data_IF_750479607726
#
_entry.id   IF_750479607726
#
_cell.length_a   1.000
_cell.length_b   1.000
_cell.length_c   1.000
_cell.angle_alpha   90.00
_cell.angle_beta   90.00
_cell.angle_gamma   90.00
#
_symmetry.space_group_name_H-M   'P 1'
#
loop_
_entity.id
_entity.type
_entity.pdbx_description
1 polymer ?
#
# COMPACT_ATOMS: atom_id res chain seq x y z
N UNK A 1 9.06 11.14 -3.88
CA UNK A 1 7.95 11.48 -4.98
C UNK A 1 6.62 11.20 -4.37
N UNK A 2 6.61 10.30 -3.37
CA UNK A 2 4.86 9.97 -3.08
C UNK A 2 4.74 10.50 -1.91
N UNK A 3 5.61 11.30 -1.14
CA UNK A 3 5.37 11.42 0.32
C UNK A 3 5.22 13.29 0.05
N UNK A 4 5.68 13.78 -0.87
CA UNK A 4 6.56 15.03 -0.64
C UNK A 4 5.18 16.16 -0.54
N UNK A 5 4.02 16.40 -0.67
CA UNK A 5 2.98 17.24 -0.21
C UNK A 5 2.19 16.92 1.21
N UNK A 6 2.79 15.58 2.21
CA UNK A 6 1.95 14.83 3.12
C UNK A 6 1.59 16.18 4.10
N UNK A 7 2.61 16.88 4.94
CA UNK A 7 2.52 17.88 5.68
C UNK A 7 1.40 18.82 5.32
N UNK A 8 1.42 19.13 3.89
CA UNK A 8 0.55 20.29 3.43
C UNK A 8 -0.91 19.71 3.48
N UNK A 9 -1.05 18.17 2.71
CA UNK A 9 -2.79 17.93 2.97
C UNK A 9 -3.08 17.82 4.16
N UNK A 10 -2.07 17.19 4.94
CA UNK A 10 -2.27 16.99 6.33
C UNK A 10 -3.38 18.31 6.84
N UNK A 11 -2.40 19.38 6.96
CA UNK A 11 -2.76 20.84 7.36
C UNK A 11 -4.04 21.10 7.12
N UNK A 12 -4.15 20.62 5.32
CA UNK A 12 -5.44 21.61 4.49
C UNK A 12 -6.88 21.11 5.05
N UNK A 13 -6.73 19.64 5.43
CA UNK A 13 -7.96 18.40 5.42
C UNK A 13 -8.22 17.86 6.71
N UNK A 14 -6.80 17.68 7.23
CA UNK A 14 -7.37 17.44 8.73
C UNK A 14 -7.39 15.51 8.86
N UNK A 15 -6.87 14.91 7.44
CA UNK A 15 -7.49 13.81 6.87
C UNK A 15 -6.18 12.80 8.13
N UNK A 16 -6.83 11.84 8.57
CA UNK A 16 -6.00 10.91 8.88
C UNK A 16 -4.66 10.62 8.17
N UNK A 17 -3.41 10.21 8.45
CA UNK A 17 -2.44 9.85 7.66
C UNK A 17 -2.29 8.47 7.79
N UNK A 18 -1.88 7.16 7.22
CA UNK A 18 -1.55 5.74 7.41
C UNK A 18 -0.07 5.50 6.43
N UNK A 19 1.19 4.56 7.98
CA UNK A 19 2.00 4.75 7.02
C UNK A 19 2.32 3.29 7.60
N UNK A 20 2.94 2.35 6.85
CA UNK A 20 3.05 0.86 7.10
C UNK A 20 4.36 0.91 8.43
N UNK A 21 3.68 0.02 9.21
CA UNK A 21 4.09 -0.41 10.54
C UNK A 21 5.81 -0.60 10.21
N UNK A 22 6.31 -0.51 9.09
CA UNK A 22 8.09 -1.05 8.92
C UNK A 22 8.63 0.26 8.58
N UNK A 23 8.00 1.38 8.77
CA UNK A 23 8.49 2.75 8.42
C UNK A 23 7.92 3.59 9.74
N UNK A 24 8.56 4.73 9.48
CA UNK A 24 7.98 5.97 10.61
C UNK A 24 7.71 7.42 9.39
N UNK A 25 6.90 8.14 9.96
CA UNK A 25 7.01 9.58 9.64
C UNK A 25 6.24 10.44 10.29
N UNK A 26 6.74 11.64 11.03
CA UNK A 26 5.78 12.33 11.80
C UNK A 26 4.43 12.38 11.55
N UNK A 27 3.50 12.48 12.17
CA UNK A 27 2.40 12.85 11.60
C UNK A 27 1.65 11.75 11.06
N UNK A 28 1.88 10.56 10.92
CA UNK A 28 1.09 9.45 10.38
C UNK A 28 0.98 8.69 11.53
N UNK A 29 -0.11 7.71 11.56
CA UNK A 29 -0.67 6.29 11.94
C UNK A 29 -0.12 5.30 11.63
N UNK A 30 0.30 4.44 11.99
CA UNK A 30 0.71 3.28 11.39
C UNK A 30 0.21 2.12 11.05
N UNK A 31 -0.20 1.83 9.98
CA UNK A 31 -0.92 0.04 9.71
C UNK A 31 -0.39 -0.68 9.34
N UNK A 32 -0.70 -2.04 10.11
CA UNK A 32 -0.50 -3.41 9.97
C UNK A 32 -0.98 -4.09 8.46
N UNK A 33 -0.10 -5.12 8.05
CA UNK A 33 -0.89 -6.20 7.32
C UNK A 33 -2.45 -6.50 7.77
N UNK A 34 -3.05 -6.33 6.68
CA UNK A 34 -4.42 -7.15 7.14
C UNK A 34 -5.42 -6.46 7.94
N UNK A 35 -4.81 -5.02 8.59
CA UNK A 35 -5.83 -4.15 9.49
C UNK A 35 -7.12 -3.10 8.13
N UNK A 36 -8.16 -4.27 8.32
CA UNK A 36 -9.18 -3.86 7.31
C UNK A 36 -9.72 -2.24 7.99
N UNK A 37 -10.14 -0.86 6.84
CA UNK A 37 -10.57 0.21 7.36
C UNK A 37 -11.24 0.60 6.37
N UNK A 38 -12.53 1.30 6.90
CA UNK A 38 -13.17 2.11 5.57
C UNK A 38 -13.21 3.20 5.30
N UNK A 39 -13.09 3.86 3.88
CA UNK A 39 -13.46 4.86 3.55
C UNK A 39 -15.19 5.44 3.19
N UNK A 40 -15.53 5.99 3.98
CA UNK A 40 -17.13 6.20 3.42
C UNK A 40 -17.76 4.21 2.96
N UNK A 41 -18.65 4.02 2.05
CA UNK A 41 -18.31 2.78 1.99
C UNK A 41 -17.62 1.87 1.42
N UNK A 42 -16.23 2.37 1.19
CA UNK A 42 -15.10 1.64 0.81
C UNK A 42 -14.77 0.93 1.48
N UNK A 43 -14.15 -0.04 1.39
CA UNK A 43 -13.83 -1.32 2.06
C UNK A 43 -11.92 -1.12 1.83
N UNK A 44 -11.17 -0.91 2.65
CA UNK A 44 -9.76 -1.01 2.18
C UNK A 44 -8.92 -2.30 2.96
N UNK A 45 -8.47 -3.12 2.35
CA UNK A 45 -7.18 -3.91 2.78
C UNK A 45 -5.96 -3.53 2.58
N UNK A 46 -5.00 -3.18 3.55
CA UNK A 46 -3.96 -2.96 3.46
C UNK A 46 -3.12 -4.40 3.34
N UNK A 47 -2.28 -4.98 2.23
CA UNK A 47 -1.48 -5.67 1.65
C UNK A 47 0.03 -5.54 1.80
N UNK A 48 0.80 -6.10 2.45
CA UNK A 48 2.12 -5.78 2.67
C UNK A 48 2.87 -6.33 1.37
N UNK A 49 3.57 -5.16 0.79
CA UNK A 49 3.87 -5.82 -0.84
C UNK A 49 5.61 -5.52 -0.84
N UNK A 50 6.29 -5.29 0.85
CA UNK A 50 7.23 -4.90 0.59
C UNK A 50 8.32 -5.51 -0.41
N UNK A 51 9.40 -4.92 -0.20
CA UNK A 51 10.85 -5.28 -1.37
C UNK A 51 11.44 -4.18 -2.01
N UNK A 52 10.07 -3.40 -2.34
CA UNK A 52 11.42 -2.12 -3.12
C UNK A 52 11.39 -1.19 -2.21
N UNK A 53 10.27 -1.24 -1.57
CA UNK A 53 10.59 -0.11 -0.18
C UNK A 53 10.55 -1.09 1.08
N UNK A 54 10.33 -0.43 2.34
CA UNK A 54 10.73 -1.53 3.98
C UNK A 54 9.68 -1.15 4.17
N UNK A 55 8.38 -0.28 4.19
CA UNK A 55 7.05 -0.24 4.08
C UNK A 55 6.07 -0.26 2.78
N UNK A 56 6.33 -0.98 1.95
CA UNK A 56 5.69 -0.65 0.73
C UNK A 56 3.98 -1.57 0.66
N UNK A 57 3.38 -1.02 0.31
CA UNK A 57 1.67 -1.81 0.07
C UNK A 57 0.95 -1.73 -0.89
N UNK A 58 0.13 -2.54 -1.15
CA UNK A 58 -0.63 -2.74 -2.01
C UNK A 58 -2.65 -1.99 -1.31
N UNK A 59 -2.85 -1.40 -1.55
CA UNK A 59 -4.43 -1.04 -1.07
C UNK A 59 -5.21 -2.28 -1.86
N UNK A 60 -5.97 -3.04 -1.25
CA UNK A 60 -7.42 -3.63 -1.89
C UNK A 60 -8.20 -2.98 -1.53
N UNK A 61 -9.10 -2.17 -2.70
CA UNK A 61 -10.29 -1.85 -2.34
C UNK A 61 -11.31 -2.35 -2.66
N UNK A 62 -12.74 -2.45 -2.14
CA UNK A 62 -13.81 -3.43 -2.39
C UNK A 62 -15.15 -1.92 -2.28
N UNK A 63 -16.36 -2.40 -2.38
CA UNK A 63 -17.32 -1.74 -2.12
C UNK A 63 -17.61 -0.40 -3.75
N UNK A 64 -16.89 -0.84 -4.88
CA UNK A 64 -16.98 -0.98 -5.90
C UNK A 64 -17.39 -1.60 -7.07
N UNK A 65 -18.19 -1.36 -7.93
CA UNK A 65 -18.48 -2.32 -9.03
C UNK A 65 -17.48 -3.24 -9.55
N UNK A 66 -16.48 -2.81 -9.78
CA UNK A 66 -15.06 -3.52 -9.36
C UNK A 66 -13.84 -3.06 -8.46
N UNK A 67 -13.12 -4.41 -7.83
CA UNK A 67 -12.40 -4.20 -7.11
C UNK A 67 -11.34 -3.55 -7.58
N UNK A 68 -10.60 -2.39 -6.87
CA UNK A 68 -9.08 -1.90 -7.43
C UNK A 68 -7.92 -2.36 -6.13
N UNK A 69 -6.71 -2.44 -6.83
CA UNK A 69 -5.98 -2.05 -6.08
C UNK A 69 -4.63 -1.50 -6.77
N UNK A 70 -4.40 -0.83 -5.22
CA UNK A 70 -3.24 0.83 -5.44
C UNK A 70 -2.09 0.30 -4.99
N UNK A 71 -1.12 -0.30 -6.24
CA UNK A 71 -0.29 -1.03 -6.02
C UNK A 71 1.43 0.09 -5.61
N UNK A 72 1.42 1.05 -5.49
CA UNK A 72 2.69 1.86 -5.81
C UNK A 72 3.72 0.98 -6.61
N UNK A 73 4.62 1.22 -6.16
CA UNK A 73 6.18 0.71 -7.09
C UNK A 73 5.62 -0.93 -6.81
N UNK A 74 4.95 -1.06 -6.55
CA UNK A 74 5.16 -2.93 -6.60
C UNK A 74 5.23 -3.41 -7.82
N UNK A 75 4.04 -3.38 -9.18
CA UNK A 75 3.92 -3.90 -10.26
C UNK A 75 3.21 -2.49 -11.01
N UNK A 76 3.58 -2.59 -12.16
CA UNK A 76 3.31 -1.84 -13.03
C UNK A 76 3.31 -2.62 -14.75
N UNK A 77 2.81 -2.05 -15.33
CA UNK A 77 2.21 -2.31 -17.05
C UNK A 77 3.36 -3.03 -17.80
N UNK A 78 3.40 -4.87 -17.46
CA UNK A 78 4.41 -5.45 -17.84
C UNK A 78 5.52 -5.58 -17.54
N UNK A 79 6.00 -4.78 -16.08
CA UNK A 79 7.13 -4.64 -15.21
C UNK A 79 7.05 -4.88 -13.83
N UNK A 80 8.20 -4.69 -12.73
CA UNK A 80 7.81 -4.37 -11.47
C UNK A 80 8.89 -3.07 -11.10
N UNK A 81 9.00 -2.74 -9.62
CA UNK A 81 9.22 -1.91 -9.24
C UNK A 81 10.62 -2.55 -9.21
N UNK A 82 11.84 -1.69 -9.11
CA UNK A 82 13.09 -2.72 -8.47
C UNK A 82 13.00 -2.75 -6.87
N UNK A 83 13.33 -3.91 -7.04
CA UNK A 83 13.77 -4.30 -5.52
C UNK A 83 14.91 -4.30 -4.69
N UNK A 84 14.79 -2.64 -4.33
CA UNK A 84 16.12 -2.22 -3.75
C UNK A 84 16.59 -2.23 -2.57
N UNK A 85 15.04 -2.80 -1.82
CA UNK A 85 15.31 -3.59 -0.33
C UNK A 85 15.14 -5.10 -0.46
N UNK A 86 14.80 -5.47 -0.96
CA UNK A 86 14.49 -7.07 -1.73
C UNK A 86 13.88 -7.04 -2.79
N UNK A 87 14.38 -7.93 -3.77
CA UNK A 87 14.57 -8.39 -5.20
C UNK A 87 13.35 -9.25 -4.69
N UNK A 88 14.42 -10.64 -3.65
CA UNK A 88 13.24 -11.89 -3.85
C UNK A 88 11.70 -11.82 -2.98
N UNK A 89 12.60 -10.73 -2.08
CA UNK A 89 10.73 -10.15 -1.45
C UNK A 89 9.97 -9.62 -2.16
N UNK A 90 10.30 -8.68 -2.64
CA UNK A 90 9.70 -7.45 -3.81
C UNK A 90 9.08 -9.01 -4.57
N UNK A 91 9.46 -9.85 -5.69
CA UNK A 91 8.69 -10.74 -6.85
C UNK A 91 7.80 -11.77 -5.83
N UNK A 92 8.33 -12.24 -4.45
CA UNK A 92 7.26 -13.35 -4.00
C UNK A 92 5.83 -12.76 -3.55
N UNK A 93 6.16 -11.25 -2.97
CA UNK A 93 5.06 -10.51 -2.62
C UNK A 93 3.96 -10.19 -3.83
N UNK A 94 4.72 -9.39 -4.75
CA UNK A 94 3.75 -9.30 -5.82
C UNK A 94 2.82 -10.15 -6.63
N UNK A 95 3.70 -11.61 -7.02
CA UNK A 95 3.41 -12.76 -7.53
C UNK A 95 1.93 -13.15 -6.47
N UNK A 96 2.21 -13.53 -4.93
CA UNK A 96 1.23 -14.09 -3.89
C UNK A 96 0.18 -12.80 -3.65
N UNK A 97 0.73 -11.78 -3.70
CA UNK A 97 -1.23 -11.10 -2.64
C UNK A 97 -1.33 -10.14 -4.14
N UNK A 98 -0.61 -9.89 -5.16
CA UNK A 98 -1.03 -8.94 -6.47
C UNK A 98 -1.87 -9.45 -7.39
N UNK A 99 -0.65 -10.51 -8.29
CA UNK A 99 -0.72 -11.16 -9.25
C UNK A 99 -2.04 -12.27 -9.55
N UNK A 100 -1.45 -13.03 -8.75
CA UNK A 100 -2.74 -14.93 -7.85
C UNK A 100 -3.84 -14.31 -7.07
N UNK A 101 -3.68 -12.94 -6.49
CA UNK A 101 -4.91 -13.14 -5.36
C UNK A 101 -4.69 -13.80 -4.34
N UNK A 102 -4.93 -13.28 -3.09
CA UNK A 102 -5.29 -13.96 -1.97
C UNK A 102 -6.63 -14.63 -2.08
N UNK A 103 -6.24 -15.96 -2.40
CA UNK A 103 -7.02 -16.65 -2.78
C UNK A 103 -7.54 -17.72 -1.78
N UNK A 104 -8.40 -17.47 -1.03
CA UNK A 104 -8.88 -18.15 0.25
C UNK A 104 -9.48 -17.60 0.66
#
# INVERSE_FOLDING_TARGET
DHIADLARLKKETGAPVYISERESIPGAETISEGQEFNVGNLKVKPLLTWGHSRGGMTFFVTGLARPVAIVGDSIFAGSMGGGKVSYKDALRNNIEKIVRGTAR
#
